data_IF_081401664350
#
_entry.id   IF_081401664350
#
_cell.length_a   1.000
_cell.length_b   1.000
_cell.length_c   1.000
_cell.angle_alpha   90.00
_cell.angle_beta   90.00
_cell.angle_gamma   90.00
#
_symmetry.space_group_name_H-M   'P 1'
#
loop_
_entity.id
_entity.type
_entity.pdbx_description
1 polymer ?
#
# COMPACT_ATOMS: atom_id res chain seq x y z
N UNK A 1 -5.45 -10.84 3.87
CA UNK A 1 -5.67 -9.18 3.02
C UNK A 1 -6.36 -8.93 2.25
N UNK A 2 -6.54 -9.96 1.11
CA UNK A 2 -7.24 -9.78 -0.06
C UNK A 2 -8.72 -9.53 0.13
N UNK A 3 -9.77 -9.71 0.66
CA UNK A 3 -10.58 -9.63 1.73
C UNK A 3 -10.94 -7.91 1.20
N UNK A 4 -10.33 -7.06 2.13
CA UNK A 4 -10.17 -5.62 2.24
C UNK A 4 -10.89 -5.20 0.60
N UNK A 5 -10.07 -5.60 -0.04
CA UNK A 5 -9.80 -5.47 -1.58
C UNK A 5 -10.79 -5.99 -2.69
N UNK A 6 -11.44 -6.56 -1.87
CA UNK A 6 -13.02 -7.16 -2.44
C UNK A 6 -11.93 -8.59 -3.41
N UNK A 7 -11.57 -9.53 -2.50
CA UNK A 7 -11.02 -11.32 -3.07
C UNK A 7 -13.07 -11.42 -2.24
N UNK A 8 -13.13 -12.06 -3.44
CA UNK A 8 -14.33 -13.39 -3.73
C UNK A 8 -13.76 -13.98 -3.39
N UNK A 9 -14.99 -15.01 -2.82
CA UNK A 9 -14.88 -16.16 -2.15
C UNK A 9 -13.78 -17.36 -3.04
N UNK A 10 -14.50 -17.58 -4.75
CA UNK A 10 -13.06 -18.55 -5.30
C UNK A 10 -12.16 -18.11 -5.50
N UNK A 11 -11.83 -16.47 -4.96
CA UNK A 11 -10.67 -16.39 -5.13
C UNK A 11 -9.92 -16.44 -3.81
N UNK A 12 -10.27 -16.68 -2.85
CA UNK A 12 -9.99 -16.70 -1.24
C UNK A 12 -9.35 -18.40 -1.16
N UNK A 13 -10.43 -19.35 -1.68
CA UNK A 13 -10.30 -20.87 -2.13
C UNK A 13 -8.90 -20.72 -2.61
N UNK A 14 -9.00 -20.35 -3.87
CA UNK A 14 -7.39 -20.60 -4.34
C UNK A 14 -6.35 -19.77 -3.86
N UNK A 15 -6.54 -19.19 -3.18
CA UNK A 15 -5.45 -18.52 -2.36
C UNK A 15 -5.31 -19.58 -1.17
N UNK A 16 -6.19 -20.17 -0.62
CA UNK A 16 -6.24 -20.92 0.29
C UNK A 16 -5.46 -22.42 -0.10
N UNK A 17 -5.31 -22.44 -1.43
CA UNK A 17 -5.24 -23.89 -1.90
C UNK A 17 -3.51 -23.41 -1.83
N UNK A 18 -3.37 -22.44 -3.22
CA UNK A 18 -1.66 -22.73 -3.91
C UNK A 18 -1.18 -22.10 -2.69
N UNK A 19 -1.22 -20.92 -1.59
CA UNK A 19 -0.09 -20.50 -0.54
C UNK A 19 -0.03 -21.09 0.37
N UNK A 20 -1.50 -21.71 1.05
CA UNK A 20 -1.22 -22.76 2.38
C UNK A 20 -1.44 -23.93 2.05
N UNK A 21 -2.17 -24.53 0.81
CA UNK A 21 -2.15 -26.09 0.87
C UNK A 21 -3.24 -26.42 1.10
N UNK A 22 -4.06 -25.50 1.74
CA UNK A 22 -5.79 -25.85 2.00
C UNK A 22 -6.70 -25.89 1.36
N UNK A 23 -7.30 -27.31 1.08
CA UNK A 23 -8.26 -27.51 0.75
C UNK A 23 -9.64 -27.42 0.90
N UNK A 24 -9.76 -26.07 0.96
CA UNK A 24 -11.29 -25.10 1.73
C UNK A 24 -12.48 -25.35 1.06
N UNK A 25 -13.98 -25.98 1.51
CA UNK A 25 -15.00 -25.92 0.42
C UNK A 25 -15.41 -24.31 0.28
N UNK A 26 -15.99 -24.18 -0.68
CA UNK A 26 -16.28 -22.60 -1.25
C UNK A 26 -17.28 -22.22 -0.22
N UNK A 27 -18.33 -22.85 0.62
CA UNK A 27 -19.28 -22.78 1.55
C UNK A 27 -18.38 -22.20 2.59
N UNK A 28 -17.26 -22.78 3.06
CA UNK A 28 -16.58 -21.75 4.08
C UNK A 28 -15.61 -20.52 3.66
N UNK A 29 -14.96 -20.72 2.42
CA UNK A 29 -14.97 -19.26 2.34
C UNK A 29 -16.14 -18.16 2.02
N UNK A 30 -17.01 -18.41 1.80
CA UNK A 30 -18.26 -17.86 1.36
C UNK A 30 -18.89 -17.26 3.36
N UNK A 31 -18.86 -18.14 4.46
CA UNK A 31 -18.95 -17.66 5.23
C UNK A 31 -17.53 -16.67 6.01
N UNK A 32 -16.39 -17.37 5.12
CA UNK A 32 -15.37 -16.47 6.18
C UNK A 32 -15.44 -14.90 5.66
N UNK A 33 -16.16 -14.92 4.59
CA UNK A 33 -16.08 -13.51 4.22
C UNK A 33 -17.13 -12.47 4.51
N UNK A 34 -18.06 -13.65 4.84
CA UNK A 34 -19.32 -12.78 5.40
C UNK A 34 -19.01 -12.61 6.68
N UNK A 35 -18.33 -13.29 7.75
CA UNK A 35 -18.46 -13.08 9.50
C UNK A 35 -16.98 -11.59 8.81
N UNK A 36 -16.40 -11.55 8.60
CA UNK A 36 -14.82 -11.08 8.49
C UNK A 36 -15.53 -9.36 7.99
N UNK A 37 -17.09 -9.00 7.11
CA UNK A 37 -17.72 -8.39 7.07
C UNK A 37 -18.69 -7.67 8.38
N UNK A 38 -19.31 -8.59 8.94
CA UNK A 38 -20.04 -8.49 9.70
C UNK A 38 -19.35 -8.04 11.42
N UNK A 39 -17.99 -8.61 11.31
CA UNK A 39 -16.93 -7.58 12.50
C UNK A 39 -16.54 -6.45 11.71
N UNK A 40 -16.73 -6.25 10.71
CA UNK A 40 -15.68 -4.89 10.23
C UNK A 40 -16.91 -3.64 9.24
N UNK A 41 -18.21 -3.55 9.57
CA UNK A 41 -19.27 -2.99 8.99
C UNK A 41 -18.79 -1.88 8.01
N UNK A 42 -18.27 -0.69 9.06
CA UNK A 42 -17.76 0.37 7.89
C UNK A 42 -16.95 -0.07 6.83
N UNK A 43 -15.87 -0.93 7.30
CA UNK A 43 -15.13 -1.55 6.16
C UNK A 43 -15.97 -1.88 4.61
N UNK A 44 -17.45 -2.69 5.17
CA UNK A 44 -18.41 -3.13 3.83
C UNK A 44 -19.16 -2.02 3.30
N UNK A 45 -19.16 -1.48 4.22
CA UNK A 45 -20.11 0.38 4.01
C UNK A 45 -19.06 1.01 2.98
N UNK A 46 -18.07 1.34 3.22
CA UNK A 46 -16.97 1.94 2.34
C UNK A 46 -16.66 1.51 1.08
N UNK A 47 -16.46 -0.17 1.09
CA UNK A 47 -16.69 -0.79 -0.48
C UNK A 47 -17.45 -0.23 -1.24
N UNK A 48 -19.15 -0.24 -0.36
CA UNK A 48 -20.01 -0.02 -1.22
C UNK A 48 -20.05 1.46 -1.64
N UNK A 49 -19.63 2.37 -1.26
CA UNK A 49 -19.10 3.90 -1.09
C UNK A 49 -18.44 4.27 -2.28
N UNK A 50 -17.55 3.12 -2.25
CA UNK A 50 -15.80 3.40 -3.68
C UNK A 50 -16.28 2.96 -4.33
N UNK A 51 -17.48 2.31 -4.50
CA UNK A 51 -17.40 1.42 -5.50
C UNK A 51 -18.79 2.48 -6.70
N UNK A 52 -20.02 3.09 -5.66
CA UNK A 52 -20.61 4.06 -6.33
C UNK A 52 -20.41 5.24 -6.85
N UNK A 53 -18.84 5.64 -6.09
CA UNK A 53 -18.58 6.85 -6.78
C UNK A 53 -17.61 7.03 -7.74
N UNK A 54 -17.07 5.56 -7.63
CA UNK A 54 -16.10 4.81 -9.21
C UNK A 54 -17.13 4.67 -9.95
N UNK A 55 -18.08 4.34 -10.57
CA UNK A 55 -19.51 3.94 -11.20
C UNK A 55 -19.53 5.30 -11.69
N UNK A 56 -19.99 6.19 -10.42
CA UNK A 56 -20.52 7.77 -11.28
C UNK A 56 -19.34 8.61 -11.67
N UNK A 57 -18.49 8.69 -11.07
CA UNK A 57 -16.94 9.46 -11.51
C UNK A 57 -16.19 8.68 -12.76
N UNK A 58 -16.46 7.40 -12.90
CA UNK A 58 -15.24 6.81 -13.93
C UNK A 58 -14.11 6.62 -13.29
N UNK A 59 -14.28 6.58 -12.28
CA UNK A 59 -12.57 6.63 -12.03
C UNK A 59 -12.24 6.34 -10.68
N UNK A 60 -11.18 6.12 -9.66
CA UNK A 60 -11.17 6.40 -8.22
C UNK A 60 -9.49 7.33 -8.02
N UNK A 61 -10.05 7.57 -7.05
CA UNK A 61 -8.25 8.47 -6.67
C UNK A 61 -7.63 8.48 -4.89
N UNK A 62 -6.67 8.82 -5.47
CA UNK A 62 -5.89 9.13 -3.58
C UNK A 62 -6.33 10.17 -3.35
N UNK A 63 -5.91 10.26 -1.69
CA UNK A 63 -6.14 10.96 -0.76
C UNK A 63 -5.37 12.48 -1.27
N UNK A 64 -4.34 12.46 -2.11
CA UNK A 64 -3.49 13.43 -2.93
C UNK A 64 -4.39 13.90 -4.40
N UNK A 65 -5.42 13.37 -4.72
CA UNK A 65 -6.07 13.59 -5.58
C UNK A 65 -5.44 12.73 -6.95
N UNK A 66 -4.96 12.11 -7.11
CA UNK A 66 -4.54 11.56 -8.16
C UNK A 66 -5.56 10.20 -8.23
N UNK A 67 -5.43 10.18 -9.63
CA UNK A 67 -6.77 9.75 -10.86
C UNK A 67 -6.48 8.03 -11.11
N UNK A 68 -7.15 7.53 -11.15
CA UNK A 68 -7.52 6.20 -11.87
C UNK A 68 -8.41 5.94 -12.60
N UNK A 69 -8.47 6.04 -14.03
CA UNK A 69 -9.31 5.58 -14.33
C UNK A 69 -9.90 4.20 -14.75
N UNK A 70 -11.49 4.01 -14.76
CA UNK A 70 -11.69 3.17 -14.38
C UNK A 70 -13.16 2.63 -15.48
N UNK A 71 -12.26 2.64 -17.19
CA UNK A 71 -13.92 2.51 -18.19
C UNK A 71 -14.45 1.40 -18.22
N UNK A 72 -13.75 0.01 -17.79
CA UNK A 72 -14.36 -0.71 -17.60
C UNK A 72 -15.80 -1.13 -16.13
N UNK A 73 -15.21 0.02 -15.25
CA UNK A 73 -16.47 -0.31 -14.17
C UNK A 73 -17.86 -0.29 -14.40
N UNK A 74 -18.56 0.04 -15.31
CA UNK A 74 -20.00 -0.41 -15.83
C UNK A 74 -20.09 -1.09 -17.25
N UNK A 75 -19.11 -2.21 -17.25
CA UNK A 75 -19.07 -2.77 -18.71
C UNK A 75 -19.97 -3.78 -18.24
N UNK A 76 -20.87 -4.90 -18.98
CA UNK A 76 -21.34 -5.68 -18.71
C UNK A 76 -20.66 -7.16 -18.96
N UNK A 77 -19.42 -7.32 -19.02
CA UNK A 77 -18.43 -8.35 -18.79
C UNK A 77 -18.27 -8.31 -16.94
N UNK A 78 -18.69 -8.99 -16.69
CA UNK A 78 -18.51 -10.05 -15.39
C UNK A 78 -17.10 -9.42 -14.84
N UNK A 79 -16.12 -9.73 -15.28
CA UNK A 79 -14.67 -10.00 -15.59
C UNK A 79 -14.08 -8.52 -15.31
N UNK A 80 -14.01 -7.73 -16.52
CA UNK A 80 -13.77 -6.51 -16.43
C UNK A 80 -14.02 -5.57 -15.44
N UNK A 81 -15.67 -5.70 -15.17
CA UNK A 81 -16.26 -5.08 -14.26
C UNK A 81 -15.45 -5.30 -12.81
N UNK A 82 -15.48 -6.63 -12.47
CA UNK A 82 -15.22 -6.97 -11.16
C UNK A 82 -13.58 -6.41 -11.21
N UNK A 83 -12.71 -6.35 -11.76
CA UNK A 83 -11.49 -5.88 -11.96
C UNK A 83 -11.43 -4.31 -11.57
N UNK A 84 -12.25 -3.75 -12.58
CA UNK A 84 -12.41 -2.27 -12.18
C UNK A 84 -12.94 -1.94 -10.89
N UNK A 85 -13.87 -2.73 -10.33
CA UNK A 85 -14.30 -2.62 -8.74
C UNK A 85 -12.76 -2.23 -7.84
N UNK A 86 -12.07 -3.97 -7.97
CA UNK A 86 -11.03 -4.06 -7.24
C UNK A 86 -10.07 -3.00 -6.87
N UNK A 87 -9.71 -2.50 -8.55
CA UNK A 87 -9.37 -1.33 -8.66
C UNK A 87 -9.47 -0.05 -8.02
N UNK A 88 -10.82 -0.23 -7.96
CA UNK A 88 -11.49 1.47 -7.33
C UNK A 88 -11.47 1.23 -6.06
N UNK A 89 -11.51 0.04 -5.10
CA UNK A 89 -11.04 0.15 -3.66
C UNK A 89 -9.48 -0.17 -3.54
N UNK A 90 -8.63 -0.54 -4.55
CA UNK A 90 -7.45 -0.53 -3.64
C UNK A 90 -6.81 1.09 -4.11
N UNK A 91 -7.15 1.84 -5.30
CA UNK A 91 -6.55 3.18 -5.28
C UNK A 91 -6.72 3.94 -4.47
N UNK A 92 -8.14 4.55 -3.45
CA UNK A 92 -7.55 5.38 -2.43
C UNK A 92 -6.52 4.72 -1.03
N UNK A 93 -6.47 3.42 -1.15
CA UNK A 93 -5.24 2.55 -0.09
C UNK A 93 -4.10 2.71 -0.61
N UNK A 94 -3.99 1.96 -1.55
CA UNK A 94 -2.20 1.64 -1.77
C UNK A 94 -2.15 2.83 -2.55
N UNK A 95 -2.82 3.50 -3.05
CA UNK A 95 -2.57 4.60 -4.13
C UNK A 95 -1.60 6.06 -3.55
N UNK A 96 -2.72 5.92 -2.52
CA UNK A 96 -2.44 7.04 -1.07
C UNK A 96 -1.02 6.67 -0.78
N UNK A 97 -0.35 5.20 -0.49
CA UNK A 97 0.57 4.67 0.28
C UNK A 97 1.66 5.09 -0.98
N UNK A 98 2.01 5.05 -2.00
CA UNK A 98 2.47 5.33 -2.76
C UNK A 98 2.93 6.68 -2.91
N UNK A 99 1.49 7.69 -2.86
CA UNK A 99 2.04 8.91 -2.92
C UNK A 99 2.22 9.57 -1.25
N UNK A 100 2.58 9.26 -0.50
CA UNK A 100 3.17 9.20 1.02
C UNK A 100 4.96 8.66 1.10
N UNK A 101 4.91 7.88 0.26
CA UNK A 101 6.19 7.73 -0.07
C UNK A 101 7.26 8.64 -1.02
N UNK A 102 6.24 8.94 -1.82
CA UNK A 102 7.09 10.02 -2.93
C UNK A 102 7.02 11.47 -2.33
N UNK A 103 6.04 11.83 -1.37
CA UNK A 103 6.26 13.11 -0.74
C UNK A 103 7.87 12.73 0.33
N UNK A 104 7.53 11.78 0.80
CA UNK A 104 9.28 11.48 1.97
C UNK A 104 10.28 11.57 0.63
N UNK A 105 10.55 10.81 -0.60
CA UNK A 105 11.72 10.79 -1.80
C UNK A 105 11.24 12.37 -1.82
N UNK A 106 10.51 13.30 -2.28
CA UNK A 106 10.65 14.73 -2.49
C UNK A 106 10.98 15.59 -1.43
N UNK A 107 11.09 15.21 0.14
CA UNK A 107 11.85 15.96 1.74
C UNK A 107 13.30 15.61 1.22
N UNK A 108 13.43 13.85 0.80
CA UNK A 108 14.80 13.17 1.08
C UNK A 108 15.96 14.26 -0.19
N UNK A 109 15.48 14.10 -1.06
CA UNK A 109 15.48 15.28 -2.30
C UNK A 109 16.12 16.58 -2.13
N UNK A 110 15.51 17.07 -1.32
CA UNK A 110 15.53 18.76 -0.89
C UNK A 110 17.16 18.49 0.11
N UNK A 111 16.72 17.66 0.98
CA UNK A 111 18.05 17.24 2.13
C UNK A 111 19.50 16.72 1.31
N UNK A 112 19.34 16.33 0.32
CA UNK A 112 20.63 15.57 -0.41
C UNK A 112 21.58 16.80 -0.59
N UNK A 113 21.68 17.94 -1.23
CA UNK A 113 22.48 18.37 -1.26
C UNK A 113 23.34 19.09 0.21
N UNK A 114 23.21 19.06 1.09
CA UNK A 114 23.60 19.07 2.40
C UNK A 114 24.71 17.96 2.74
N UNK A 115 24.22 16.96 2.20
CA UNK A 115 24.73 15.72 2.48
C UNK A 115 24.76 14.69 1.70
N UNK A 116 26.45 15.01 0.74
CA UNK A 116 26.60 14.76 -0.54
C UNK A 116 27.35 13.33 -0.28
N UNK A 117 27.47 12.88 0.87
CA UNK A 117 27.69 11.99 1.18
C UNK A 117 26.36 10.35 1.26
N UNK A 118 25.52 11.11 1.55
CA UNK A 118 24.19 10.02 1.76
C UNK A 118 23.75 10.10 -0.42
N UNK A 119 23.88 8.49 -0.57
CA UNK A 119 23.18 8.38 -1.91
C UNK A 119 22.39 7.13 -1.94
N UNK A 120 21.21 7.76 -2.44
CA UNK A 120 20.16 6.61 -2.57
C UNK A 120 20.45 5.67 -4.18
N UNK A 121 20.17 4.36 -3.59
CA UNK A 121 20.37 3.62 -4.33
C UNK A 121 19.15 3.13 -5.45
N UNK A 122 18.23 2.51 -4.24
CA UNK A 122 16.74 1.55 -5.21
C UNK A 122 15.96 2.16 -4.13
N UNK A 123 14.83 1.94 -4.88
CA UNK A 123 13.39 2.14 -4.25
C UNK A 123 12.56 0.74 -4.71
N UNK A 124 12.47 -0.11 -3.72
CA UNK A 124 11.77 -1.37 -3.45
C UNK A 124 10.71 -1.74 -2.92
N UNK A 125 9.58 -0.90 -3.79
CA UNK A 125 7.96 -0.78 -3.38
C UNK A 125 7.79 -0.02 -2.20
N UNK A 126 7.88 -0.07 -0.67
CA UNK A 126 7.63 0.77 0.29
C UNK A 126 8.99 1.16 1.33
N UNK A 127 9.79 0.38 0.62
CA UNK A 127 11.64 0.27 1.23
C UNK A 127 12.48 1.21 0.12
N UNK A 128 13.36 2.19 0.75
CA UNK A 128 14.74 2.92 0.35
C UNK A 128 16.04 2.13 0.38
N UNK A 129 16.43 2.43 -0.27
CA UNK A 129 18.06 1.88 0.04
C UNK A 129 18.96 2.80 -0.44
N UNK A 130 19.84 3.40 0.17
CA UNK A 130 20.97 4.02 0.45
C UNK A 130 22.17 3.16 1.07
N UNK A 131 23.36 4.43 0.11
CA UNK A 131 25.03 3.68 0.20
C UNK A 131 24.93 5.15 1.08
N UNK A 132 26.01 4.68 2.36
CA UNK A 132 26.01 5.74 3.42
C UNK A 132 27.76 5.19 3.74
N UNK A 133 28.52 6.18 4.33
CA UNK A 133 29.52 5.95 5.10
C UNK A 133 29.42 5.24 6.61
N UNK A 134 30.63 4.36 6.71
CA UNK A 134 30.30 4.16 8.19
C UNK A 134 29.98 4.95 9.60
N UNK A 135 30.98 5.73 9.55
CA UNK A 135 30.45 6.91 10.17
C UNK A 135 29.62 7.86 10.49
N UNK A 136 28.32 7.65 9.14
CA UNK A 136 27.43 8.35 9.12
C UNK A 136 26.22 7.88 8.84
N UNK A 137 26.43 6.71 9.68
CA UNK A 137 24.99 5.78 9.65
C UNK A 137 23.75 6.59 10.33
N UNK A 138 23.82 7.02 11.78
CA UNK A 138 23.50 7.16 12.86
C UNK A 138 22.61 8.77 12.11
N UNK A 139 23.48 9.69 11.80
CA UNK A 139 23.29 10.95 10.54
C UNK A 139 21.84 10.22 9.94
N UNK A 140 22.05 9.40 9.09
CA UNK A 140 21.84 8.88 7.73
C UNK A 140 20.56 8.58 8.29
N UNK A 141 20.30 7.66 9.39
CA UNK A 141 19.35 7.15 9.74
C UNK A 141 17.97 8.22 10.18
N UNK A 142 18.74 8.98 10.91
CA UNK A 142 17.61 10.07 11.83
C UNK A 142 16.98 10.70 10.58
N UNK A 143 17.61 11.14 9.61
CA UNK A 143 17.23 11.62 8.77
C UNK A 143 16.27 10.92 7.34
N UNK A 144 16.34 9.88 7.17
CA UNK A 144 15.85 9.10 6.20
C UNK A 144 14.71 9.02 7.38
N UNK A 145 14.65 8.20 8.13
CA UNK A 145 13.17 8.19 9.05
C UNK A 145 12.51 9.42 9.34
N UNK A 146 12.86 10.74 9.56
CA UNK A 146 11.91 11.95 9.79
C UNK A 146 11.30 12.44 8.62
N UNK A 147 12.22 11.82 7.33
CA UNK A 147 11.28 12.31 6.16
C UNK A 147 10.09 11.34 5.76
N UNK A 148 11.01 10.11 5.81
CA UNK A 148 9.41 9.33 5.79
C UNK A 148 8.68 8.67 6.63
N UNK A 149 8.44 9.10 7.96
CA UNK A 149 7.70 9.23 9.20
C UNK A 149 6.81 10.33 9.05
N UNK A 150 7.72 11.75 8.81
CA UNK A 150 6.69 13.06 8.38
C UNK A 150 5.74 13.28 7.92
N UNK A 151 4.32 13.51 8.85
CA UNK A 151 3.12 13.57 8.56
C UNK A 151 2.71 13.69 7.25
N UNK A 152 2.05 13.39 5.92
CA UNK A 152 2.28 13.76 4.79
C UNK A 152 1.36 14.68 4.54
N UNK A 153 0.19 14.69 5.09
CA UNK A 153 -0.54 16.05 5.04
C UNK A 153 -1.75 16.17 6.43
N UNK A 154 -2.42 17.04 6.62
CA UNK A 154 -2.66 17.87 8.21
C UNK A 154 -3.79 17.05 8.18
N UNK A 155 -4.66 15.76 7.48
CA UNK A 155 -5.63 15.27 8.00
C UNK A 155 -5.43 13.81 7.85
N UNK A 156 -3.83 13.58 7.83
CA UNK A 156 -3.91 12.16 8.30
C UNK A 156 -3.25 12.16 9.80
N UNK A 157 -4.11 11.18 10.08
CA UNK A 157 -3.63 11.51 11.03
C UNK A 157 -3.13 9.68 11.67
N UNK A 158 -2.67 8.65 10.76
CA UNK A 158 -2.15 7.63 11.00
C UNK A 158 -0.31 7.39 11.25
N UNK A 159 -0.12 7.27 12.40
CA UNK A 159 1.07 7.16 12.49
C UNK A 159 2.35 6.31 11.32
N UNK A 160 2.91 6.85 10.69
CA UNK A 160 4.24 6.23 9.86
C UNK A 160 5.20 5.91 10.60
N UNK A 161 5.96 4.55 10.69
CA UNK A 161 6.85 4.32 11.54
C UNK A 161 7.84 3.63 10.15
N UNK A 162 9.04 4.00 10.05
CA UNK A 162 10.01 3.53 9.34
C UNK A 162 10.60 2.73 9.98
N UNK A 163 10.61 1.15 10.16
CA UNK A 163 12.30 0.77 10.09
C UNK A 163 13.39 0.57 9.58
N UNK A 164 14.51 0.49 10.24
CA UNK A 164 16.24 0.82 9.72
C UNK A 164 16.76 -0.57 9.45
N UNK A 165 17.35 -1.34 8.54
CA UNK A 165 18.65 -2.50 8.59
C UNK A 165 19.94 -1.53 8.28
N UNK A 166 20.49 -1.75 8.36
CA UNK A 166 22.16 -1.31 8.35
C UNK A 166 23.40 -2.72 8.25
N UNK A 167 23.93 -2.98 7.18
CA UNK A 167 24.70 -3.68 6.50
C UNK A 167 25.96 -3.64 5.44
N UNK A 168 26.73 -4.22 5.29
CA UNK A 168 27.88 -4.03 4.57
C UNK A 168 27.56 -4.29 3.02
N UNK A 169 26.73 -5.29 2.82
CA UNK A 169 25.66 -5.25 1.45
C UNK A 169 24.24 -5.83 1.92
N UNK A 170 23.27 -5.81 1.10
CA UNK A 170 21.98 -5.61 0.80
C UNK A 170 21.74 -7.02 1.41
N UNK A 171 22.31 -7.84 1.23
CA UNK A 171 21.87 -9.29 2.01
C UNK A 171 22.46 -9.71 3.13
N UNK A 172 22.95 -8.65 3.80
CA UNK A 172 24.02 -8.85 5.04
C UNK A 172 23.01 -8.22 6.21
N UNK A 173 22.00 -7.31 6.10
CA UNK A 173 22.06 -6.51 7.04
C UNK A 173 20.45 -6.60 8.33
N UNK A 174 21.07 -5.94 9.30
CA UNK A 174 20.96 -6.08 10.56
C UNK A 174 19.77 -4.85 11.15
N UNK A 175 18.89 -5.08 11.73
CA UNK A 175 17.49 -4.18 12.37
C UNK A 175 18.52 -3.26 13.35
N UNK A 176 18.55 -1.66 12.82
CA UNK A 176 18.45 -0.98 14.33
C UNK A 176 17.33 -0.70 14.92
N UNK A 177 17.99 -1.03 16.20
CA UNK A 177 16.76 -0.81 17.17
C UNK A 177 16.65 0.49 17.65
#
# INVERSE_FOLDING_TARGET
FGVFFGLFPRGLQRTLKFKAGLDTPLSDCERIITNLKAGYPRLAEWQQVVKRQAEARKYSETWLGRRRYLPGITSNDWGEKSFAERCAMNTPIQGTAADILKLALARLIVGLPERPWLRPLLQIHDELVFEVPEDKIGEAVSFIKACMEAQPFPQFDVPIVAEASVGPTFGDMAEMG
#
